data_IF_209358304361
#
_entry.id   IF_209358304361
#
_cell.length_a   1.000
_cell.length_b   1.000
_cell.length_c   1.000
_cell.angle_alpha   90.00
_cell.angle_beta   90.00
_cell.angle_gamma   90.00
#
_symmetry.space_group_name_H-M   'P 1'
#
loop_
_entity.id
_entity.type
_entity.pdbx_description
1 polymer ?
#
# COMPACT_ATOMS: atom_id res chain seq x y z
N UNK A 1 -14.07 2.72 -12.34
CA UNK A 1 -14.33 2.69 -11.30
C UNK A 1 -13.61 2.85 -9.90
N UNK A 2 -13.59 3.43 -9.05
CA UNK A 2 -12.19 3.68 -7.93
C UNK A 2 -12.24 2.70 -7.21
N UNK A 3 -11.02 2.34 -6.68
CA UNK A 3 -10.99 0.75 -5.97
C UNK A 3 -10.11 1.41 -5.09
N UNK A 4 -9.74 0.34 -3.89
CA UNK A 4 -9.29 0.55 -2.90
C UNK A 4 -8.53 -0.65 -2.37
N UNK A 5 -7.35 -0.87 -2.33
CA UNK A 5 -6.23 -1.59 -1.37
C UNK A 5 -6.54 -1.35 0.27
N UNK A 6 -7.27 -2.49 0.43
CA UNK A 6 -7.54 -2.47 1.70
C UNK A 6 -6.49 -3.31 2.92
N UNK A 7 -5.89 -2.93 4.20
CA UNK A 7 -5.33 -4.28 4.99
C UNK A 7 -6.09 -3.77 6.09
N UNK A 8 -6.07 -5.44 6.44
CA UNK A 8 -7.18 -5.99 7.99
C UNK A 8 -5.85 -6.42 8.38
N UNK A 9 -5.14 -5.58 9.53
CA UNK A 9 -4.41 -6.05 10.78
C UNK A 9 -4.54 -6.96 11.35
N UNK A 10 -5.93 -7.62 12.07
CA UNK A 10 -6.04 -8.10 12.44
C UNK A 10 -6.41 -9.71 11.65
N UNK A 11 -6.05 -9.97 10.60
CA UNK A 11 -6.40 -11.17 9.98
C UNK A 11 -4.84 -11.28 9.67
N UNK A 12 -4.05 -10.29 9.73
CA UNK A 12 -2.31 -10.86 8.94
C UNK A 12 -1.78 -11.49 10.04
N UNK A 13 -0.99 -12.16 9.51
CA UNK A 13 0.15 -13.07 9.92
C UNK A 13 1.23 -13.23 9.67
N UNK A 14 1.70 -11.88 8.79
CA UNK A 14 2.82 -11.69 8.33
C UNK A 14 3.60 -12.87 7.90
N UNK A 15 2.84 -13.66 7.12
CA UNK A 15 3.61 -15.05 6.16
C UNK A 15 4.64 -14.54 5.31
N UNK A 16 4.27 -13.14 4.43
CA UNK A 16 5.11 -12.78 3.25
C UNK A 16 5.01 -13.16 2.36
N UNK A 17 4.30 -14.09 1.93
CA UNK A 17 3.17 -14.33 0.24
C UNK A 17 2.98 -13.03 0.04
N UNK A 18 2.47 -12.19 -0.01
CA UNK A 18 1.93 -10.89 -0.21
C UNK A 18 3.63 -9.96 -1.28
N UNK A 19 4.31 -9.83 -0.09
CA UNK A 19 5.73 -9.17 -0.34
C UNK A 19 6.14 -9.78 -1.43
N UNK A 20 6.44 -11.70 -1.41
CA UNK A 20 7.32 -12.34 -3.10
C UNK A 20 6.25 -12.12 -3.81
N UNK A 21 4.85 -12.69 -3.57
CA UNK A 21 3.94 -11.91 -5.18
C UNK A 21 3.95 -10.86 -5.38
N UNK A 22 4.48 -9.72 -5.12
CA UNK A 22 4.75 -8.50 -5.77
C UNK A 22 6.12 -8.51 -5.99
N UNK A 23 7.14 -9.14 -5.39
CA UNK A 23 8.39 -9.03 -5.87
C UNK A 23 8.41 -9.62 -7.49
N UNK A 24 7.95 -10.83 -7.47
CA UNK A 24 7.61 -11.68 -8.52
C UNK A 24 6.28 -11.32 -9.76
N UNK A 25 5.52 -10.35 -9.24
CA UNK A 25 4.82 -9.52 -10.74
C UNK A 25 5.10 -8.30 -11.19
N UNK A 26 6.15 -7.98 -10.16
CA UNK A 26 7.45 -6.64 -10.85
C UNK A 26 8.48 -7.34 -10.99
N UNK A 27 9.24 -8.72 -11.41
CA UNK A 27 10.28 -8.30 -12.06
C UNK A 27 11.48 -7.88 -10.91
N UNK A 28 10.98 -7.91 -9.41
CA UNK A 28 12.14 -7.44 -8.62
C UNK A 28 13.80 -7.97 -8.61
N UNK A 29 14.52 -7.82 -9.04
CA UNK A 29 15.97 -8.22 -8.65
C UNK A 29 16.77 -7.28 -7.83
N UNK A 30 16.25 -8.29 -6.15
CA UNK A 30 17.00 -7.99 -4.95
C UNK A 30 18.42 -8.08 -5.31
N UNK A 31 19.08 -8.96 -5.73
CA UNK A 31 20.60 -9.49 -6.01
C UNK A 31 20.75 -7.92 -6.54
N UNK A 32 20.42 -7.13 -7.59
CA UNK A 32 21.39 -6.13 -8.40
C UNK A 32 20.27 -4.69 -7.08
N UNK A 33 19.98 -5.00 -6.31
CA UNK A 33 19.65 -3.59 -5.42
C UNK A 33 18.86 -2.96 -5.51
N UNK A 34 16.97 -3.88 -5.93
CA UNK A 34 15.90 -3.75 -6.72
C UNK A 34 15.29 -3.60 -4.78
N UNK A 35 14.53 -2.65 -4.65
CA UNK A 35 13.74 -3.00 -3.60
C UNK A 35 12.05 -3.27 -3.55
N UNK A 36 11.55 -4.70 -2.77
CA UNK A 36 10.02 -4.36 -3.10
C UNK A 36 9.13 -3.40 -2.92
N UNK A 37 7.96 -3.25 -3.34
CA UNK A 37 6.73 -2.40 -3.24
C UNK A 37 5.71 -2.68 -2.23
N UNK A 38 5.86 -3.76 -1.64
CA UNK A 38 5.53 -4.39 -0.06
C UNK A 38 6.46 -4.46 0.65
N UNK A 39 6.13 -4.57 1.71
CA UNK A 39 6.86 -5.27 3.16
C UNK A 39 5.94 -5.60 4.04
N UNK A 40 6.34 -6.43 4.64
CA UNK A 40 5.47 -7.04 5.39
C UNK A 40 6.52 -7.10 7.19
N UNK A 41 6.33 -7.07 8.00
CA UNK A 41 7.14 -7.23 9.11
C UNK A 41 5.72 -6.94 10.63
N UNK A 42 6.40 -7.32 11.81
CA UNK A 42 6.11 -7.44 13.18
C UNK A 42 6.54 -6.54 14.19
N UNK A 43 6.01 -6.17 14.65
CA UNK A 43 5.94 -4.81 15.93
C UNK A 43 5.42 -5.94 17.45
N UNK A 44 6.33 -5.80 18.07
CA UNK A 44 5.78 -5.83 19.32
C UNK A 44 5.12 -5.07 20.18
N UNK A 45 4.56 -5.35 20.95
CA UNK A 45 3.69 -3.86 21.74
C UNK A 45 4.87 -4.19 23.25
N UNK A 46 4.15 -3.20 23.95
CA UNK A 46 4.26 -3.03 25.17
C UNK A 46 5.11 -3.83 26.34
N UNK A 47 2.83 -4.75 25.79
CA UNK A 47 2.86 -6.25 26.65
C UNK A 47 3.09 -7.02 26.54
N UNK A 48 4.22 -7.76 25.21
CA UNK A 48 4.44 -8.25 24.76
C UNK A 48 3.53 -9.01 23.65
N UNK A 49 2.57 -8.17 23.00
CA UNK A 49 1.43 -8.53 22.12
C UNK A 49 1.95 -8.21 20.91
N UNK A 50 2.07 -9.10 20.02
CA UNK A 50 2.59 -9.22 18.44
C UNK A 50 1.51 -8.89 17.19
N UNK A 51 1.61 -7.33 16.60
CA UNK A 51 1.11 -6.83 15.49
C UNK A 51 1.87 -7.46 14.49
N UNK A 52 1.07 -7.43 13.14
CA UNK A 52 1.62 -8.31 12.07
C UNK A 52 0.87 -7.08 10.91
N UNK A 53 1.70 -6.75 9.82
CA UNK A 53 1.41 -5.40 9.23
C UNK A 53 1.98 -5.92 7.81
N UNK A 54 1.11 -5.39 6.78
CA UNK A 54 1.72 -5.40 5.44
C UNK A 54 1.92 -3.93 4.74
N UNK A 55 2.83 -3.62 4.38
CA UNK A 55 2.69 -2.32 3.95
C UNK A 55 3.06 -2.16 2.28
N UNK A 56 2.16 -1.02 1.79
CA UNK A 56 2.49 -0.46 0.61
C UNK A 56 2.63 0.84 0.01
N UNK A 57 2.23 1.13 -1.05
CA UNK A 57 1.29 2.28 -1.42
C UNK A 57 -0.08 2.54 -0.95
N UNK A 58 -0.38 3.63 -0.48
CA UNK A 58 -1.72 4.16 0.34
C UNK A 58 -2.10 4.10 -0.75
N UNK A 59 -1.90 4.84 -2.19
CA UNK A 59 -2.65 5.50 -3.28
C UNK A 59 -3.75 7.00 -2.63
N UNK A 60 -2.60 7.67 -1.73
CA UNK A 60 -3.72 8.74 -0.59
C UNK A 60 -4.20 9.23 -1.60
N UNK A 61 -5.82 9.82 -1.27
CA UNK A 61 -6.83 10.82 -2.10
C UNK A 61 -5.74 12.00 -2.45
N UNK A 62 -5.14 12.83 -1.61
CA UNK A 62 -4.45 13.96 -2.07
C UNK A 62 -2.76 13.22 -2.05
N UNK A 63 -2.28 13.04 -2.88
CA UNK A 63 -0.73 12.11 -2.89
C UNK A 63 -0.12 13.32 -2.76
N UNK A 64 0.75 13.75 -1.99
CA UNK A 64 2.15 14.46 -2.02
C UNK A 64 2.86 14.37 -2.56
N UNK A 65 3.37 13.19 -2.90
CA UNK A 65 4.31 12.30 -3.95
C UNK A 65 4.28 12.77 -5.37
N UNK A 66 2.90 12.85 -5.89
CA UNK A 66 2.58 13.49 -7.13
C UNK A 66 2.67 14.96 -7.10
N UNK A 67 2.47 15.76 -6.14
CA UNK A 67 2.90 16.91 -5.73
C UNK A 67 4.04 17.66 -5.93
N UNK A 68 5.14 16.97 -5.43
CA UNK A 68 6.16 16.80 -5.31
C UNK A 68 7.11 16.46 -6.27
N UNK A 69 6.89 16.36 -7.65
CA UNK A 69 7.59 15.26 -8.52
C UNK A 69 7.39 16.79 -9.79
N UNK A 70 8.79 17.24 -10.03
CA UNK A 70 8.98 17.73 -10.90
C UNK A 70 8.75 17.85 -12.26
N UNK A 71 8.85 16.59 -12.51
CA UNK A 71 8.98 16.12 -13.91
C UNK A 71 7.47 15.31 -14.11
N UNK A 72 6.46 15.59 -13.43
CA UNK A 72 5.34 14.49 -13.44
C UNK A 72 4.97 13.50 -13.56
N UNK A 73 6.17 12.66 -13.19
CA UNK A 73 6.19 11.04 -13.29
C UNK A 73 5.11 10.50 -12.41
N UNK A 74 4.46 11.28 -11.42
CA UNK A 74 3.74 10.42 -10.29
C UNK A 74 2.16 11.13 -11.31
N UNK A 75 1.16 10.72 -11.62
CA UNK A 75 -0.11 11.24 -11.73
C UNK A 75 -0.97 10.35 -10.54
N UNK A 76 -2.62 11.18 -10.94
CA UNK A 76 -3.56 10.28 -9.83
C UNK A 76 -4.60 10.15 -10.87
N UNK A 77 -4.40 8.81 -11.02
CA UNK A 77 -5.43 8.18 -12.27
C UNK A 77 -6.95 8.69 -11.73
N UNK A 78 -7.82 8.77 -12.85
CA UNK A 78 -9.10 9.32 -12.59
C UNK A 78 -10.17 8.04 -11.92
N UNK A 79 -9.93 7.30 -13.14
CA UNK A 79 -10.91 6.30 -13.18
C UNK A 79 -10.86 5.24 -11.50
N UNK A 80 -9.68 4.96 -11.65
CA UNK A 80 -9.03 3.94 -10.44
C UNK A 80 -8.92 4.20 -9.50
N UNK A 81 -8.52 5.77 -9.12
CA UNK A 81 -8.09 6.61 -8.05
C UNK A 81 -6.80 6.13 -7.44
N UNK A 82 -6.12 4.92 -7.74
CA UNK A 82 -4.61 4.88 -8.00
C UNK A 82 -3.56 5.99 -8.52
N UNK A 83 -2.40 6.05 -7.35
CA UNK A 83 -1.17 7.01 -7.78
C UNK A 83 -0.94 6.26 -9.02
N UNK A 84 -0.76 6.59 -10.09
CA UNK A 84 0.27 6.14 -11.04
C UNK A 84 1.89 6.39 -11.57
N UNK A 85 2.29 6.17 -11.78
CA UNK A 85 3.86 6.73 -12.50
C UNK A 85 4.45 6.09 -13.78
N UNK A 86 5.17 7.13 -14.38
CA UNK A 86 6.06 6.87 -15.37
C UNK A 86 7.29 7.39 -15.02
N UNK A 87 8.26 6.71 -15.41
CA UNK A 87 9.52 6.58 -14.58
C UNK A 87 10.35 7.18 -16.43
N UNK A 88 9.79 7.39 -17.49
CA UNK A 88 10.51 8.22 -18.58
C UNK A 88 11.50 9.01 -18.58
N UNK A 89 10.78 10.50 -18.03
CA UNK A 89 10.97 11.26 -17.65
C UNK A 89 11.83 11.60 -15.91
N UNK A 90 11.97 10.35 -15.33
CA UNK A 90 12.32 10.65 -14.00
C UNK A 90 13.98 11.10 -14.04
N UNK A 91 14.28 12.07 -13.39
CA UNK A 91 15.07 12.47 -12.61
C UNK A 91 15.96 12.34 -11.30
N UNK A 92 15.93 11.56 -10.90
CA UNK A 92 16.41 10.71 -9.66
C UNK A 92 16.58 11.41 -8.28
N UNK A 93 15.62 12.77 -8.50
CA UNK A 93 15.72 14.14 -7.44
C UNK A 93 14.77 13.76 -6.03
N UNK A 94 14.51 12.57 -5.62
CA UNK A 94 13.75 11.80 -4.31
C UNK A 94 12.70 12.45 -3.97
N UNK A 95 12.55 14.11 -4.48
CA UNK A 95 11.21 14.79 -3.94
C UNK A 95 10.02 13.94 -3.35
N UNK A 96 9.40 13.15 -4.05
CA UNK A 96 8.35 12.24 -4.11
C UNK A 96 8.74 11.43 -2.70
N UNK A 97 9.93 10.68 -2.59
CA UNK A 97 10.27 10.04 -1.48
C UNK A 97 10.07 10.69 -0.31
N UNK A 98 10.69 12.21 -0.25
CA UNK A 98 10.51 12.74 0.88
C UNK A 98 9.38 13.41 1.09
N UNK A 99 8.86 13.40 -0.02
CA UNK A 99 7.24 14.31 -0.08
C UNK A 99 5.92 12.65 0.96
N UNK A 100 6.50 11.29 1.09
CA UNK A 100 5.75 10.60 1.28
C UNK A 100 5.63 10.65 2.54
N UNK A 101 4.77 10.40 3.00
CA UNK A 101 5.01 10.12 4.71
C UNK A 101 4.98 8.76 5.07
N UNK A 102 5.22 7.71 4.29
CA UNK A 102 5.45 6.24 4.66
C UNK A 102 6.96 5.89 3.82
N UNK A 103 7.27 6.69 3.59
CA UNK A 103 8.52 6.56 2.56
C UNK A 103 8.81 5.48 1.11
N UNK A 104 7.59 5.44 0.46
CA UNK A 104 7.09 4.09 -0.48
C UNK A 104 8.39 4.51 -0.97
N UNK A 105 8.19 5.50 -2.36
CA UNK A 105 8.78 5.73 -3.01
C UNK A 105 10.22 4.80 -3.13
N UNK A 106 10.82 3.98 -3.77
CA UNK A 106 11.78 3.22 -3.97
C UNK A 106 12.83 3.48 -5.43
N UNK A 107 14.07 3.66 -4.98
CA UNK A 107 14.77 3.80 -6.53
C UNK A 107 15.60 2.87 -7.18
N UNK A 108 15.64 2.46 -8.41
CA UNK A 108 16.25 1.22 -8.76
C UNK A 108 17.90 1.61 -8.86
N UNK A 109 18.56 0.82 -10.10
CA UNK A 109 20.14 0.73 -9.36
C UNK A 109 19.94 2.10 -11.06
N UNK A 110 19.12 2.12 -12.08
CA UNK A 110 19.39 3.36 -12.59
C UNK A 110 19.14 4.55 -12.52
N UNK A 111 19.06 4.59 -10.43
CA UNK A 111 18.30 5.70 -10.22
C UNK A 111 17.11 6.46 -10.35
N UNK A 112 15.84 5.77 -11.30
CA UNK A 112 15.00 5.85 -11.33
C UNK A 112 13.46 5.36 -10.61
N UNK A 113 12.51 6.22 -10.11
CA UNK A 113 11.63 6.22 -9.10
C UNK A 113 11.02 4.93 -9.47
N UNK A 114 10.63 3.99 -8.69
CA UNK A 114 9.44 3.09 -8.98
C UNK A 114 8.94 2.69 -7.29
N UNK A 115 7.56 2.48 -7.05
CA UNK A 115 7.02 2.27 -6.23
C UNK A 115 5.15 0.92 -6.75
N UNK A 116 4.90 0.64 -6.04
CA UNK A 116 2.82 0.17 -6.11
C UNK A 116 2.56 1.05 -7.33
N UNK A 117 2.06 0.25 -7.95
CA UNK A 117 0.67 0.82 -8.93
C UNK A 117 -0.43 0.52 -8.86
N UNK A 118 -0.76 -0.49 -7.60
CA UNK A 118 -1.86 -1.54 -7.87
C UNK A 118 -1.75 -2.41 -8.39
N UNK A 119 -0.97 -2.80 -9.70
CA UNK A 119 -0.87 -4.40 -10.11
C UNK A 119 -2.07 -3.41 -11.48
N UNK A 120 -2.10 -2.39 -11.85
CA UNK A 120 -2.69 -1.62 -12.57
C UNK A 120 -3.10 -2.59 -14.10
N UNK A 121 -2.32 -2.92 -14.45
CA UNK A 121 -2.44 -3.84 -15.81
C UNK A 121 -3.19 -5.17 -15.57
N UNK A 122 -2.36 -5.76 -14.28
CA UNK A 122 -3.44 -6.97 -13.96
C UNK A 122 -4.90 -6.77 -13.51
N UNK A 123 -5.49 -5.37 -13.05
CA UNK A 123 -6.82 -5.39 -12.76
C UNK A 123 -7.26 -5.08 -13.94
N UNK A 124 -6.96 -4.06 -15.40
CA UNK A 124 -7.45 -4.32 -16.33
C UNK A 124 -7.46 -5.50 -17.09
N UNK A 125 -6.57 -6.36 -16.92
CA UNK A 125 -6.86 -7.60 -17.78
C UNK A 125 -8.01 -8.66 -16.81
N UNK A 126 -8.59 -8.01 -15.73
CA UNK A 126 -10.10 -8.35 -15.21
C UNK A 126 -9.30 -9.20 -13.67
N UNK A 127 -7.42 -8.92 -13.45
CA UNK A 127 -7.40 -9.65 -12.67
C UNK A 127 -6.89 -9.17 -11.20
N UNK A 128 -6.96 -9.73 -9.48
CA UNK A 128 -6.64 -8.93 -8.84
C UNK A 128 -5.54 -8.78 -8.19
N UNK A 129 -4.97 -7.36 -7.71
CA UNK A 129 -3.63 -7.56 -7.36
C UNK A 129 -2.80 -8.84 -6.82
N UNK A 130 -1.75 -9.01 -7.37
CA UNK A 130 -1.21 -10.34 -6.90
C UNK A 130 -1.05 -10.37 -5.42
N UNK A 131 -0.87 -9.60 -4.61
CA UNK A 131 -0.43 -9.28 -3.07
C UNK A 131 -2.15 -9.93 -2.60
N UNK A 132 -2.89 -9.21 -3.23
CA UNK A 132 -4.52 -9.81 -3.01
C UNK A 132 -4.74 -10.99 -3.40
N UNK A 133 -4.30 -11.50 -4.32
CA UNK A 133 -4.65 -13.02 -4.82
C UNK A 133 -3.82 -13.74 -4.05
N UNK A 134 -3.17 -13.85 -3.58
CA UNK A 134 -2.03 -14.81 -2.81
C UNK A 134 -2.00 -14.70 -1.49
N UNK A 135 -3.07 -13.77 -0.59
CA UNK A 135 -3.01 -13.54 0.71
C UNK A 135 -4.21 -14.79 1.28
N UNK A 136 -3.37 -15.93 1.57
CA UNK A 136 -4.12 -16.57 2.67
C UNK A 136 -5.23 -16.36 3.57
N UNK A 137 -4.77 -15.25 4.04
CA UNK A 137 -5.78 -15.52 5.52
C UNK A 137 -7.15 -14.05 4.74
N UNK A 138 -6.81 -13.82 3.98
CA UNK A 138 -8.05 -12.77 3.22
C UNK A 138 -7.65 -11.08 4.13
N UNK A 139 -6.64 -10.97 4.49
CA UNK A 139 -6.17 -9.79 4.94
C UNK A 139 -5.91 -8.71 4.02
N UNK A 140 -5.36 -8.60 3.06
CA UNK A 140 -5.52 -7.84 1.93
C UNK A 140 -6.64 -8.04 0.61
N UNK A 141 -7.49 -6.77 0.72
CA UNK A 141 -8.71 -6.91 -0.66
C UNK A 141 -8.12 -5.90 -1.28
N UNK A 142 -9.18 -5.70 -2.24
CA UNK A 142 -9.55 -5.14 -3.47
C UNK A 142 -10.97 -4.66 -3.10
N UNK A 143 -11.18 -3.60 -2.61
CA UNK A 143 -12.54 -2.79 -2.29
C UNK A 143 -13.30 -1.59 -3.60
N UNK A 144 -14.33 -2.03 -3.37
CA UNK A 144 -15.11 -0.96 -4.09
C UNK A 144 -15.17 0.06 -3.30
N UNK A 145 -15.67 1.13 -3.71
CA UNK A 145 -15.57 2.59 -3.60
C UNK A 145 -16.94 2.23 -1.75
N UNK A 146 -17.84 1.71 -2.05
CA UNK A 146 -19.00 1.51 -1.35
C UNK A 146 -18.91 0.88 0.23
N UNK A 147 -18.11 -0.45 -0.76
CA UNK A 147 -17.47 -1.28 0.68
C UNK A 147 -16.33 -0.57 1.29
N UNK A 148 -15.49 -0.07 0.52
CA UNK A 148 -14.56 1.04 1.49
C UNK A 148 -14.97 1.72 2.67
N UNK A 149 -15.97 2.11 2.31
CA UNK A 149 -17.07 3.55 3.01
C UNK A 149 -17.34 2.26 4.17
N UNK A 150 -17.95 1.68 3.70
CA UNK A 150 -18.90 0.48 4.84
C UNK A 150 -18.08 0.03 5.99
N UNK A 151 -16.78 -0.43 5.37
CA UNK A 151 -15.38 -0.99 6.87
C UNK A 151 -15.04 0.24 7.34
N UNK A 152 -14.78 1.31 6.53
CA UNK A 152 -14.34 2.73 7.43
C UNK A 152 -15.50 3.18 8.55
N UNK A 153 -16.92 3.13 8.06
CA UNK A 153 -17.96 3.43 9.11
C UNK A 153 -18.10 2.19 10.42
N UNK A 154 -17.68 0.79 10.00
CA UNK A 154 -17.53 -0.47 10.76
C UNK A 154 -16.39 0.00 11.95
N UNK A 155 -15.01 0.18 11.36
CA UNK A 155 -13.75 1.01 12.06
C UNK A 155 -14.19 1.81 13.04
N UNK A 156 -14.53 2.74 12.71
CA UNK A 156 -15.29 3.98 13.42
C UNK A 156 -15.79 3.70 14.73
N UNK A 157 -17.15 2.97 14.90
CA UNK A 157 -18.09 2.34 15.46
C UNK A 157 -17.08 1.67 16.25
N UNK A 158 -16.46 0.32 16.09
CA UNK A 158 -15.57 -0.03 17.26
C UNK A 158 -15.00 1.03 17.96
N UNK A 159 -14.09 1.29 17.54
CA UNK A 159 -12.71 2.42 17.82
C UNK A 159 -14.00 3.16 18.41
N UNK A 160 -14.80 3.78 18.40
CA UNK A 160 -15.64 4.43 19.54
C UNK A 160 -16.21 3.54 20.81
N UNK A 161 -16.57 2.53 20.63
CA UNK A 161 -17.04 1.17 21.52
C UNK A 161 -16.02 1.32 22.51
N UNK A 162 -14.56 0.79 22.38
CA UNK A 162 -13.61 0.80 22.96
C UNK A 162 -13.04 1.63 23.85
N UNK A 163 -13.13 3.07 22.95
CA UNK A 163 -12.84 4.64 23.66
C UNK A 163 -13.89 4.52 24.91
N UNK A 164 -15.27 4.23 24.51
CA UNK A 164 -16.26 4.24 25.70
C UNK A 164 -16.39 3.46 27.17
N UNK A 165 -15.69 2.11 26.26
CA UNK A 165 -15.34 0.99 27.37
C UNK A 165 -14.25 1.25 28.06
N UNK A 166 -12.97 2.38 27.75
CA UNK A 166 -11.98 2.25 28.30
C UNK A 166 -12.35 3.51 29.66
N UNK A 167 -13.54 4.28 29.25
CA UNK A 167 -13.95 5.10 30.11
C UNK A 167 -15.06 5.09 31.37
N UNK A 168 -15.55 4.05 30.94
CA UNK A 168 -16.41 3.29 32.09
C UNK A 168 -15.47 2.22 33.03
N UNK A 169 -14.46 2.14 32.57
CA UNK A 169 -13.46 0.97 33.28
C UNK A 169 -12.27 2.56 34.14
N UNK A 170 -12.14 3.80 33.56
CA UNK A 170 -11.65 4.23 34.75
C UNK A 170 -12.67 5.03 36.50
#
# INVERSE_FOLDING_TARGET
>A
MKRYLYFDSEKCSACGACALACMDQNDIDIPAGEHPFRHTFTLEGKTGDLHFYSVSCMHCADAPCVMGCPCGCLTKDPESGFTLYDTTNCIGCHSCAMACPYGVPAFGPDGKMRKCDACIERQKAGMAPACVKVCPTGALTLLTEEDFKARQMEEQKKKAAEMMKKQLER
#
